data_IF_366656262675
#
_entry.id   IF_366656262675
#
_cell.length_a   1.000
_cell.length_b   1.000
_cell.length_c   1.000
_cell.angle_alpha   90.00
_cell.angle_beta   90.00
_cell.angle_gamma   90.00
#
_symmetry.space_group_name_H-M   'P 1'
#
loop_
_entity.id
_entity.type
_entity.pdbx_description
1 polymer ?
#
# COMPACT_ATOMS: atom_id res chain seq x y z
N UNK A 1 -11.84 -3.98 0.24
CA UNK A 1 -11.32 -3.11 0.69
C UNK A 1 -10.92 -1.76 0.74
N UNK A 2 -10.87 -0.72 0.79
CA UNK A 2 -10.59 0.60 0.04
C UNK A 2 -9.05 1.27 1.21
N UNK A 3 -7.86 0.91 0.75
CA UNK A 3 -6.84 1.52 1.78
C UNK A 3 -6.38 2.89 1.47
N UNK A 4 -6.42 3.34 1.99
CA UNK A 4 -6.38 5.09 2.00
C UNK A 4 -4.78 5.13 1.02
N UNK A 5 -3.45 4.57 1.56
CA UNK A 5 -2.44 4.72 1.04
C UNK A 5 -1.38 3.38 0.59
N UNK A 6 -2.48 2.13 0.37
CA UNK A 6 -2.00 1.25 -0.62
C UNK A 6 -3.21 0.57 -1.51
N UNK A 7 -2.24 0.55 -2.09
CA UNK A 7 -2.75 -0.31 -3.76
C UNK A 7 -2.66 -1.89 -3.49
N UNK A 8 -3.78 -2.80 -3.61
CA UNK A 8 -3.60 -3.68 -3.55
C UNK A 8 -3.93 -4.60 -5.06
N UNK A 9 -3.55 -5.53 -5.45
CA UNK A 9 -3.64 -5.66 -6.77
C UNK A 9 -2.90 -7.24 -6.73
N UNK A 10 -4.14 -8.56 -7.08
CA UNK A 10 -4.13 -9.40 -6.98
C UNK A 10 -3.71 -10.24 -8.60
N UNK A 11 -2.43 -11.15 -8.72
CA UNK A 11 -2.08 -11.74 -9.95
C UNK A 11 -1.83 -13.27 -9.43
N UNK A 12 -2.79 -13.84 -9.97
CA UNK A 12 -2.68 -15.39 -9.33
C UNK A 12 -3.04 -15.50 -8.31
N UNK A 13 -1.79 -16.31 -7.77
CA UNK A 13 -1.39 -16.47 -6.13
C UNK A 13 -0.56 -15.43 -5.79
N UNK A 14 -0.07 -14.74 -5.94
CA UNK A 14 0.67 -13.17 -5.39
C UNK A 14 -0.08 -12.12 -5.31
N UNK A 15 -0.09 -11.94 -4.50
CA UNK A 15 -0.35 -10.19 -4.01
C UNK A 15 0.58 -9.16 -4.00
N UNK A 16 0.37 -8.24 -5.04
CA UNK A 16 1.07 -7.14 -5.00
C UNK A 16 0.72 -5.89 -3.79
N UNK A 17 1.67 -5.09 -3.29
CA UNK A 17 0.93 -3.97 -2.07
C UNK A 17 2.23 -3.17 -2.54
N UNK A 18 1.32 -2.03 -3.03
CA UNK A 18 2.40 -0.78 -3.61
C UNK A 18 1.61 0.59 -2.55
N UNK A 19 2.89 1.19 -1.81
CA UNK A 19 2.54 2.83 -1.64
C UNK A 19 2.53 3.51 -2.25
N UNK A 20 1.13 4.53 -2.18
CA UNK A 20 0.69 4.80 -3.37
C UNK A 20 0.65 6.60 -2.63
N UNK A 21 2.02 6.93 -1.99
CA UNK A 21 2.07 8.36 -1.36
C UNK A 21 3.47 9.25 -2.24
N UNK A 22 3.46 9.49 -3.58
CA UNK A 22 4.46 10.47 -3.77
C UNK A 22 4.91 11.48 -3.05
N UNK A 23 3.82 12.62 -2.47
CA UNK A 23 4.13 13.26 -1.57
C UNK A 23 5.13 13.27 -0.74
N UNK A 24 5.34 12.33 -0.03
CA UNK A 24 6.05 11.48 1.28
C UNK A 24 7.06 10.53 0.65
N UNK A 25 7.49 10.63 -0.62
CA UNK A 25 8.62 9.54 -1.05
C UNK A 25 8.18 8.31 -0.89
N UNK A 26 6.91 8.03 -0.82
CA UNK A 26 6.86 6.70 -0.25
C UNK A 26 7.19 5.95 0.84
N UNK A 27 7.22 6.94 1.61
CA UNK A 27 7.71 6.46 2.81
C UNK A 27 6.84 5.52 3.87
N UNK A 28 6.87 4.78 4.66
CA UNK A 28 6.50 4.30 5.32
C UNK A 28 6.47 4.79 6.89
N UNK A 29 4.87 4.73 7.32
CA UNK A 29 4.43 5.59 7.90
C UNK A 29 3.56 4.50 8.92
N UNK A 30 3.10 5.08 10.52
CA UNK A 30 2.50 3.93 11.10
C UNK A 30 1.07 3.73 10.92
N UNK A 31 0.22 4.75 9.85
CA UNK A 31 -1.02 4.14 9.37
C UNK A 31 -1.09 3.46 7.96
N UNK A 32 0.53 3.60 7.58
CA UNK A 32 0.78 2.47 6.05
C UNK A 32 0.94 1.44 6.72
N UNK A 33 1.79 1.16 7.89
CA UNK A 33 1.96 0.06 8.25
C UNK A 33 0.70 -0.99 8.71
N UNK A 34 -0.17 -0.12 9.10
CA UNK A 34 -1.28 -0.66 9.68
C UNK A 34 -2.09 -1.29 8.65
N UNK A 35 -2.48 -1.05 7.26
CA UNK A 35 -2.93 -1.67 5.76
C UNK A 35 -2.12 -2.76 5.78
N UNK A 36 -0.81 -3.09 5.61
CA UNK A 36 -0.13 -4.01 5.35
C UNK A 36 -0.38 -5.09 5.71
#
# INVERSE_FOLDING_TARGET
MTYEYLKYETKGRIAYVTINRPERLNALHPPANMEM
#
